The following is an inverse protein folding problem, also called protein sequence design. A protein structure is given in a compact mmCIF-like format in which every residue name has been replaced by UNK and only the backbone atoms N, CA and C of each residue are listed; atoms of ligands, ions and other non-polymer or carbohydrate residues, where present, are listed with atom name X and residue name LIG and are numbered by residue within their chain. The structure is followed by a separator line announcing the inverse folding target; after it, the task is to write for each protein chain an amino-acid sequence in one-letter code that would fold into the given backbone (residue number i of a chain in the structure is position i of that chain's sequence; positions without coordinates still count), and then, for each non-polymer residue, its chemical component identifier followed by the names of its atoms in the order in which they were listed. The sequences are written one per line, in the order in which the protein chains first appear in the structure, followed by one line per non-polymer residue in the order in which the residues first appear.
data_IF_766632120841
#
_entry.id   IF_766632120841
#
_cell.length_a   1.000
_cell.length_b   1.000
_cell.length_c   1.000
_cell.angle_alpha   90.00
_cell.angle_beta   90.00
_cell.angle_gamma   90.00
#
_symmetry.space_group_name_H-M   'P 1'
#
loop_
_entity.id
_entity.type
_entity.pdbx_description
1 polymer ?
#
# COMPACT_ATOMS: atom_id res chain seq x y z
N UNK A 1 20.27 -2.92 -7.84
CA UNK A 1 19.04 -3.30 -7.44
C UNK A 1 19.12 -2.65 -6.05
N UNK A 2 18.12 -1.97 -5.38
CA UNK A 2 17.82 -0.96 -4.86
C UNK A 2 16.95 0.39 -4.96
N UNK A 3 15.99 0.24 -6.26
CA UNK A 3 15.18 1.50 -6.81
C UNK A 3 14.36 1.31 -6.49
N UNK A 4 13.59 0.02 -6.34
CA UNK A 4 12.39 -0.73 -6.03
C UNK A 4 12.25 -0.96 -4.87
N UNK A 5 11.17 -0.03 -4.28
CA UNK A 5 10.75 0.33 -2.54
C UNK A 5 9.37 -1.52 -2.22
N UNK A 6 8.54 -1.02 -3.26
CA UNK A 6 7.51 -1.45 -3.21
C UNK A 6 6.74 -2.16 -4.12
N UNK A 7 6.35 -3.14 -4.37
CA UNK A 7 5.23 -3.67 -5.67
C UNK A 7 3.84 -4.19 -5.56
N UNK A 8 3.30 -3.31 -6.01
CA UNK A 8 1.71 -3.22 -5.94
C UNK A 8 1.00 -4.11 -6.93
N UNK A 9 -0.03 -5.08 -5.94
CA UNK A 9 -0.49 -6.20 -7.49
C UNK A 9 -1.72 -6.53 -6.99
N UNK A 10 -2.52 -7.02 -8.48
CA UNK A 10 -3.88 -7.30 -8.67
C UNK A 10 -4.25 -8.78 -8.49
N UNK A 11 -5.09 -9.06 -8.99
CA UNK A 11 -5.56 -10.74 -9.49
C UNK A 11 -6.18 -11.43 -8.44
N UNK A 12 -5.53 -11.50 -7.21
CA UNK A 12 -6.16 -12.04 -6.21
C UNK A 12 -6.86 -11.30 -5.18
N UNK A 13 -8.57 -11.04 -5.00
CA UNK A 13 -9.58 -10.80 -4.58
C UNK A 13 -9.95 -11.47 -3.28
N UNK A 14 -8.56 -12.60 -3.00
CA UNK A 14 -9.07 -12.45 -1.12
C UNK A 14 -7.74 -12.62 -0.57
N UNK A 15 -7.13 -11.93 -1.29
CA UNK A 15 -5.17 -11.44 -0.35
C UNK A 15 -5.35 -10.05 -0.68
N UNK A 16 -5.03 -9.83 0.64
CA UNK A 16 -4.70 -8.28 0.52
C UNK A 16 -3.45 -8.32 1.45
N UNK A 17 -2.36 -9.00 1.82
CA UNK A 17 -1.58 -9.34 2.87
C UNK A 17 -0.46 -7.97 1.89
N UNK A 18 0.48 -7.65 2.71
CA UNK A 18 1.59 -6.62 2.40
C UNK A 18 2.63 -7.28 3.39
N UNK A 19 3.87 -7.82 2.51
CA UNK A 19 5.12 -8.39 3.44
C UNK A 19 6.35 -7.76 2.49
N UNK A 20 7.80 -8.07 3.33
CA UNK A 20 8.73 -7.44 3.20
C UNK A 20 9.80 -8.76 2.59
N UNK A 21 10.33 -8.91 1.69
CA UNK A 21 11.26 -9.91 1.05
C UNK A 21 12.15 -9.37 0.53
N UNK A 22 13.46 -9.27 1.32
CA UNK A 22 14.98 -9.01 0.89
C UNK A 22 14.52 -7.26 0.61
N UNK A 23 13.88 -6.33 1.76
CA UNK A 23 14.15 -5.01 1.28
C UNK A 23 13.25 -4.45 0.69
N UNK A 24 12.17 -5.06 -0.31
CA UNK A 24 11.30 -4.81 -1.39
C UNK A 24 9.79 -5.35 -0.66
N UNK A 25 8.78 -4.30 -0.48
CA UNK A 25 7.59 -5.02 -0.16
C UNK A 25 6.75 -5.38 -1.06
N UNK A 26 5.80 -6.01 -1.53
CA UNK A 26 5.13 -6.89 -2.38
C UNK A 26 3.44 -6.62 -1.57
N UNK A 27 2.76 -5.87 -2.06
CA UNK A 27 1.59 -5.43 -1.47
C UNK A 27 0.59 -5.84 -2.56
N UNK A 28 -0.81 -6.95 -1.97
CA UNK A 28 -1.62 -6.88 -2.65
C UNK A 28 -3.08 -5.75 -2.70
N UNK A 29 -3.62 -5.45 -3.17
CA UNK A 29 -4.46 -4.69 -2.82
C UNK A 29 -6.49 -5.08 -2.85
N UNK A 30 -6.13 -6.18 -2.65
CA UNK A 30 -7.61 -6.57 -2.26
C UNK A 30 -8.54 -6.51 -3.65
N UNK A 31 -9.90 -7.06 -3.07
CA UNK A 31 -11.08 -7.28 -4.01
C UNK A 31 -11.58 -6.06 -3.90
N UNK A 32 -11.62 -5.23 -4.31
CA UNK A 32 -12.04 -3.88 -4.91
C UNK A 32 -14.16 -4.15 -5.42
N UNK A 33 -13.80 -4.68 -6.38
CA UNK A 33 -15.10 -4.77 -7.77
C UNK A 33 -16.08 -5.54 -7.36
N UNK A 34 -17.44 -5.64 -7.43
CA UNK A 34 -18.13 -6.43 -7.37
C UNK A 34 -18.52 -7.20 -8.38
N UNK A 35 -18.13 -7.22 -9.69
CA UNK A 35 -18.04 -8.41 -10.51
C UNK A 35 -17.38 -9.42 -10.31
N UNK A 36 -16.44 -9.72 -9.33
CA UNK A 36 -15.46 -11.16 -9.21
C UNK A 36 -15.95 -11.84 -7.84
N UNK A 37 -14.92 -13.22 -8.03
CA UNK A 37 -14.94 -13.64 -6.68
C UNK A 37 -14.66 -12.85 -5.11
N UNK A 38 -15.04 -13.53 -4.14
CA UNK A 38 -14.68 -12.57 -2.62
C UNK A 38 -15.26 -13.32 -1.60
N UNK A 39 -14.92 -13.12 -0.26
CA UNK A 39 -15.63 -13.94 0.85
C UNK A 39 -16.61 -13.45 1.78
N UNK A 40 -17.62 -13.98 2.24
CA UNK A 40 -18.74 -13.99 2.67
C UNK A 40 -18.23 -13.52 3.72
N UNK A 41 -18.51 -12.30 4.78
CA UNK A 41 -18.04 -11.50 6.06
C UNK A 41 -16.86 -10.94 5.79
N UNK A 42 -16.43 -10.66 4.56
CA UNK A 42 -14.97 -9.95 4.63
C UNK A 42 -15.30 -9.10 3.65
N UNK A 43 -15.23 -7.58 4.25
CA UNK A 43 -15.44 -6.71 4.14
C UNK A 43 -14.62 -6.06 2.48
N UNK A 44 -15.44 -5.53 1.52
CA UNK A 44 -14.57 -5.52 0.07
C UNK A 44 -13.55 -4.52 0.65
N UNK A 45 -12.03 -3.91 -0.29
CA UNK A 45 -11.12 -2.90 0.22
C UNK A 45 -10.47 -2.74 -1.04
N UNK A 46 -9.62 -1.13 -0.59
CA UNK A 46 -8.79 -0.41 -1.58
C UNK A 46 -7.84 -0.56 -0.69
N UNK A 47 -6.63 -0.44 -1.06
CA UNK A 47 -5.29 -0.25 -0.60
C UNK A 47 -5.13 1.12 -1.56
N UNK A 48 -4.61 1.60 -0.01
CA UNK A 48 -4.66 3.06 -0.38
C UNK A 48 -2.66 3.30 -0.34
N UNK A 49 -2.10 4.07 -1.40
CA UNK A 49 -0.49 3.87 -1.08
C UNK A 49 -0.29 5.82 -1.57
N UNK A 50 0.32 6.24 -0.35
CA UNK A 50 0.17 7.29 -0.37
C UNK A 50 2.49 7.43 -0.24
N UNK A 51 2.35 8.26 -1.58
CA UNK A 51 4.37 8.62 -1.44
C UNK A 51 3.96 9.98 -1.31
N UNK A 52 4.58 10.76 -0.57
CA UNK A 52 5.73 11.62 -0.09
C UNK A 52 6.89 12.05 -0.25
N UNK A 53 6.84 13.01 -1.69
CA UNK A 53 8.28 13.57 -1.76
C UNK A 53 9.01 14.82 -0.92
N UNK A 54 10.35 14.55 -1.14
CA UNK A 54 10.64 15.57 -0.21
C UNK A 54 10.97 16.82 -0.73
N UNK A 55 10.83 18.10 0.02
CA UNK A 55 10.65 19.41 -0.24
C UNK A 55 12.26 19.85 -0.24
N UNK A 56 12.44 20.72 -1.41
CA UNK A 56 14.03 20.63 -1.66
C UNK A 56 13.52 22.51 -1.67
N UNK A 57 14.91 23.33 -2.15
CA UNK A 57 14.59 24.54 -2.00
C UNK A 57 14.18 25.28 -3.19
N UNK A 58 14.01 25.01 -4.64
CA UNK A 58 13.84 25.16 -5.41
C UNK A 58 12.89 24.15 -6.22
N UNK A 59 12.32 22.54 -5.88
CA UNK A 59 11.98 21.82 -6.25
C UNK A 59 12.04 20.51 -5.56
N UNK A 60 11.10 19.60 -6.14
CA UNK A 60 10.89 18.05 -5.12
C UNK A 60 12.05 17.73 -5.70
N UNK A 61 12.16 16.73 -4.80
CA UNK A 61 13.41 15.89 -4.37
C UNK A 61 13.29 14.13 -4.35
N UNK A 62 13.56 13.02 -4.46
CA UNK A 62 13.22 12.19 -4.33
C UNK A 62 11.97 12.51 -3.33
N UNK A 63 11.85 10.47 -3.21
CA UNK A 63 10.07 10.09 -2.60
C UNK A 63 11.15 10.26 -0.88
N UNK A 64 10.50 10.78 0.10
CA UNK A 64 10.86 10.46 1.12
C UNK A 64 10.61 9.70 2.35
N UNK A 65 8.79 9.21 1.55
CA UNK A 65 8.03 8.35 2.36
C UNK A 65 7.04 7.76 1.83
N UNK A 66 7.29 6.40 2.27
CA UNK A 66 5.50 5.37 1.28
C UNK A 66 4.98 4.79 2.41
N UNK A 67 3.98 5.42 2.71
CA UNK A 67 2.93 4.76 3.33
C UNK A 67 1.69 4.09 2.82
N UNK A 68 1.60 2.80 3.27
CA UNK A 68 0.03 2.15 3.06
C UNK A 68 -1.02 1.76 4.09
N UNK A 69 -2.12 1.61 3.79
CA UNK A 69 -3.31 1.54 4.59
C UNK A 69 -4.18 0.62 3.76
N UNK A 70 -5.48 0.02 4.18
CA UNK A 70 -6.61 -0.34 3.53
C UNK A 70 -7.72 0.39 3.98
N UNK A 71 -8.65 0.81 3.17
CA UNK A 71 -10.36 1.67 3.43
C UNK A 71 -11.09 0.33 2.99
N UNK A 72 -11.81 -0.56 4.24
CA UNK A 72 -12.92 -1.58 4.16
C UNK A 72 -14.35 -0.23 3.18
N UNK A 73 -15.00 -1.34 2.51
CA UNK A 73 -16.29 -0.84 2.12
C UNK A 73 -17.08 -1.65 3.27
N UNK A 74 -16.92 -0.98 4.12
CA UNK A 74 -18.22 -1.13 5.55
C UNK A 74 -18.49 -0.03 6.08
N UNK A 75 -19.71 -0.02 6.67
CA UNK A 75 -20.67 1.29 7.12
C UNK A 75 -19.70 2.99 7.19
N UNK A 76 -18.16 2.69 7.64
CA UNK A 76 -17.79 3.48 8.27
C UNK A 76 -16.39 4.01 7.35
N UNK A 77 -16.03 3.61 5.99
CA UNK A 77 -15.13 3.32 5.46
C UNK A 77 -13.74 2.57 6.26
N UNK A 78 -13.41 1.86 7.06
CA UNK A 78 -12.37 2.06 7.87
C UNK A 78 -11.27 1.45 7.45
N UNK A 79 -10.55 2.31 8.29
CA UNK A 79 -9.01 2.66 8.02
C UNK A 79 -8.16 1.16 8.66
N UNK A 80 -7.54 0.61 8.31
CA UNK A 80 -7.45 -0.54 8.77
C UNK A 80 -5.51 -0.57 7.79
N UNK A 81 -4.61 -1.76 9.08
CA UNK A 81 -3.52 -2.05 8.69
C UNK A 81 -2.55 -0.66 7.98
N UNK A 82 -2.48 0.22 8.82
CA UNK A 82 -1.00 1.23 8.23
C UNK A 82 -0.07 0.51 8.48
N UNK A 83 0.99 0.74 7.60
CA UNK A 83 2.23 0.18 7.17
C UNK A 83 3.36 1.27 6.61
N UNK A 84 4.41 2.04 6.57
CA UNK A 84 5.35 2.50 6.28
C UNK A 84 6.20 1.08 5.34
N UNK A 85 6.39 1.80 4.11
CA UNK A 85 6.86 0.86 3.48
C UNK A 85 8.67 1.28 2.86
N UNK A 86 8.62 2.58 3.12
CA UNK A 86 9.74 3.62 3.32
C UNK A 86 9.83 4.66 3.52
N UNK A 87 11.06 5.30 4.47
CA UNK A 87 11.42 6.64 4.64
C UNK A 87 12.76 6.88 4.75
N UNK A 88 12.89 7.66 4.39
CA UNK A 88 14.12 7.66 3.81
C UNK A 88 15.13 8.25 4.92
N UNK A 89 14.62 8.80 6.15
CA UNK A 89 15.33 8.97 6.95
C UNK A 89 15.56 8.03 7.94
N UNK A 90 15.16 6.25 7.95
CA UNK A 90 15.53 5.06 8.37
C UNK A 90 16.77 4.28 8.19
N UNK A 91 16.34 4.87 6.84
CA UNK A 91 17.89 4.25 5.48
C UNK A 91 18.87 4.68 5.06
N UNK A 92 19.07 5.41 6.50
CA UNK A 92 20.71 5.91 6.55
C UNK A 92 21.40 4.73 7.51
#
# INVERSE_FOLDING_TARGET
MGDVKAVFMGHDHKNDFCGNLDGIWFCYGGGFGYHAYGKAGWPRRARIILAELQKGQSSWMGVEKIRTWKRLDDEKFSRIDEQILWDSRLSR
#
